data_IF_064104540161
#
_entry.id   IF_064104540161
#
_cell.length_a   1.000
_cell.length_b   1.000
_cell.length_c   1.000
_cell.angle_alpha   90.00
_cell.angle_beta   90.00
_cell.angle_gamma   90.00
#
_symmetry.space_group_name_H-M   'P 1'
#
loop_
_entity.id
_entity.type
_entity.pdbx_description
1 polymer ?
#
# COMPACT_ATOMS: atom_id res chain seq x y z
N UNK A 1 -0.32 32.60 -17.03
CA UNK A 1 0.11 33.03 -16.61
C UNK A 1 0.50 32.08 -15.97
N UNK A 2 1.73 31.36 -15.77
CA UNK A 2 2.77 30.58 -15.15
C UNK A 2 3.76 30.69 -14.05
N UNK A 3 3.49 31.90 -13.33
CA UNK A 3 4.85 32.23 -12.78
C UNK A 3 4.89 32.32 -10.89
N UNK A 4 3.90 31.65 -10.62
CA UNK A 4 3.85 31.25 -9.38
C UNK A 4 3.90 29.86 -8.43
N UNK A 5 4.27 29.06 -9.62
CA UNK A 5 4.91 27.40 -8.97
C UNK A 5 6.51 26.86 -9.20
N UNK A 6 6.98 28.04 -9.08
CA UNK A 6 8.72 27.91 -9.30
C UNK A 6 9.04 27.37 -7.60
N UNK A 7 8.68 27.29 -6.83
CA UNK A 7 8.97 26.95 -5.76
C UNK A 7 8.70 25.29 -4.97
N UNK A 8 8.56 25.11 -5.44
CA UNK A 8 8.48 23.71 -4.73
C UNK A 8 8.88 21.96 -5.41
N UNK A 9 9.62 22.44 -6.96
CA UNK A 9 10.04 21.38 -7.12
C UNK A 9 9.75 20.15 -7.98
N UNK A 10 10.43 18.70 -7.59
CA UNK A 10 9.98 17.19 -7.57
C UNK A 10 8.11 17.24 -6.82
N UNK A 11 7.96 17.94 -6.03
CA UNK A 11 6.70 17.47 -4.85
C UNK A 11 5.80 18.12 -5.79
N UNK A 12 5.55 19.48 -6.27
CA UNK A 12 4.85 20.32 -7.07
C UNK A 12 4.08 19.55 -8.34
N UNK A 13 5.43 18.97 -8.92
CA UNK A 13 5.14 17.94 -10.33
C UNK A 13 4.35 16.94 -10.19
N UNK A 14 4.97 16.35 -8.84
CA UNK A 14 4.00 14.87 -8.24
C UNK A 14 2.60 15.46 -7.79
N UNK A 15 2.44 16.50 -7.35
CA UNK A 15 0.97 16.90 -6.96
C UNK A 15 0.21 17.27 -8.26
N UNK A 16 0.80 17.90 -9.02
CA UNK A 16 -0.05 18.11 -10.37
C UNK A 16 -0.10 17.20 -11.35
N UNK A 17 0.40 15.46 -10.95
CA UNK A 17 -0.77 14.69 -11.61
C UNK A 17 -2.30 15.09 -11.24
N UNK A 18 -2.26 14.90 -9.44
CA UNK A 18 -3.55 14.99 -9.36
C UNK A 18 -4.82 16.31 -9.42
N UNK A 19 -3.70 16.87 -9.94
CA UNK A 19 -4.64 18.08 -10.20
C UNK A 19 -6.19 17.93 -11.33
N UNK A 20 -6.04 16.78 -12.52
CA UNK A 20 -7.29 17.00 -12.83
C UNK A 20 -8.47 16.23 -12.38
N UNK A 21 -8.24 15.29 -11.47
CA UNK A 21 -8.70 14.53 -10.36
C UNK A 21 -9.61 15.63 -9.56
N UNK A 22 -8.98 16.45 -8.94
CA UNK A 22 -9.93 17.60 -8.38
C UNK A 22 -10.94 18.70 -8.75
N UNK A 23 -11.75 18.40 -8.83
CA UNK A 23 -12.78 19.25 -9.90
C UNK A 23 -12.75 20.73 -9.67
N UNK A 24 -12.40 21.38 -8.45
CA UNK A 24 -11.90 22.66 -8.52
C UNK A 24 -10.81 23.04 -8.27
N UNK A 25 -10.13 24.11 -8.44
CA UNK A 25 -8.68 24.69 -8.58
C UNK A 25 -9.05 25.24 -6.90
N UNK A 26 -9.72 25.61 -6.21
CA UNK A 26 -9.77 25.89 -4.59
C UNK A 26 -9.32 24.61 -4.02
N UNK A 27 -10.29 23.44 -4.44
CA UNK A 27 -10.26 22.56 -3.24
C UNK A 27 -8.70 21.70 -3.94
N UNK A 28 -8.22 21.67 -5.05
CA UNK A 28 -7.03 21.31 -5.53
C UNK A 28 -6.05 21.90 -4.72
N UNK A 29 -5.80 23.15 -4.30
CA UNK A 29 -5.20 24.10 -3.72
C UNK A 29 -4.81 23.57 -2.57
N UNK A 30 -6.02 23.31 -1.45
CA UNK A 30 -6.70 22.95 -0.48
C UNK A 30 -6.01 21.43 0.04
N UNK A 31 -5.85 20.59 -1.26
CA UNK A 31 -5.71 19.41 -1.17
C UNK A 31 -3.72 18.84 -0.85
N UNK A 32 -3.49 19.98 -1.77
CA UNK A 32 -2.11 20.10 -2.32
C UNK A 32 -1.31 20.42 -0.92
N UNK A 33 -2.05 21.74 -0.29
CA UNK A 33 -1.89 22.25 1.19
C UNK A 33 -2.10 20.90 2.56
N UNK A 34 -3.05 20.02 2.19
CA UNK A 34 -3.02 19.15 2.94
C UNK A 34 -1.96 18.16 3.18
N UNK A 35 -1.44 17.34 1.97
CA UNK A 35 -0.66 16.44 1.52
C UNK A 35 0.75 17.26 2.30
N UNK A 36 1.21 18.56 1.51
CA UNK A 36 2.06 19.04 2.54
C UNK A 36 2.41 18.79 3.46
N UNK A 37 1.04 19.47 4.61
CA UNK A 37 1.16 19.54 6.09
C UNK A 37 1.60 18.38 6.31
N UNK A 38 0.49 17.15 6.17
CA UNK A 38 0.94 15.49 6.30
C UNK A 38 2.41 15.43 6.18
N UNK A 39 3.27 15.29 5.19
CA UNK A 39 4.68 15.31 4.65
C UNK A 39 4.97 16.06 5.90
N UNK A 40 5.26 17.46 5.90
CA UNK A 40 6.30 18.07 6.63
C UNK A 40 5.60 17.90 8.60
N UNK A 41 4.46 17.38 8.85
CA UNK A 41 4.19 17.24 10.60
C UNK A 41 4.31 15.35 10.44
N UNK A 42 4.48 14.51 9.89
CA UNK A 42 4.79 13.13 9.67
C UNK A 42 3.04 12.78 10.33
N UNK A 43 1.47 13.17 10.70
CA UNK A 43 1.16 13.26 10.86
C UNK A 43 -0.32 13.65 10.12
N UNK A 44 -1.29 12.61 10.71
CA UNK A 44 -2.86 12.74 10.19
C UNK A 44 -3.43 13.13 10.92
N UNK A 45 -3.08 14.50 12.10
CA UNK A 45 -4.31 15.00 12.90
C UNK A 45 -4.18 16.53 12.39
N UNK A 46 -5.31 16.62 12.28
CA UNK A 46 -5.46 18.34 11.33
C UNK A 46 -5.34 19.34 11.67
N UNK A 47 -5.01 19.67 13.04
CA UNK A 47 -3.86 20.85 13.21
C UNK A 47 -3.01 20.53 13.39
N UNK A 48 -2.43 19.53 13.47
CA UNK A 48 -0.94 19.50 13.13
C UNK A 48 -0.49 19.48 11.72
N UNK A 49 -1.42 18.97 10.71
CA UNK A 49 -1.45 19.13 9.06
C UNK A 49 -1.58 20.97 8.91
N UNK A 50 -2.55 21.50 9.44
CA UNK A 50 -2.57 23.32 9.30
C UNK A 50 -1.57 24.00 9.80
N UNK A 51 -1.21 23.37 11.23
CA UNK A 51 -0.06 24.08 11.66
C UNK A 51 1.78 24.13 10.59
N UNK A 52 1.85 22.96 10.06
CA UNK A 52 3.27 22.66 9.23
C UNK A 52 2.84 22.51 7.59
N UNK A 53 1.20 23.63 7.08
CA UNK A 53 1.21 23.71 5.45
C UNK A 53 1.56 25.02 5.69
N UNK A 54 2.47 25.20 4.39
CA UNK A 54 3.05 26.94 4.77
C UNK A 54 1.47 27.62 4.52
N UNK A 55 0.84 27.55 3.86
CA UNK A 55 -0.70 28.58 3.61
C UNK A 55 -1.60 28.22 4.81
N UNK A 56 -1.97 27.31 5.22
CA UNK A 56 -2.98 27.07 6.44
C UNK A 56 -2.35 27.11 7.27
N UNK A 57 -0.97 27.23 7.84
CA UNK A 57 -0.34 27.93 8.89
C UNK A 57 -0.89 29.04 9.62
N UNK A 58 -0.94 30.01 8.20
CA UNK A 58 -0.93 31.57 8.44
C UNK A 58 -2.70 31.85 8.29
N UNK A 59 -3.40 30.93 8.21
CA UNK A 59 -5.14 31.53 8.48
C UNK A 59 -5.56 31.10 9.53
N UNK A 60 -6.29 31.82 10.04
CA UNK A 60 -7.28 31.65 11.67
C UNK A 60 -7.82 30.10 11.12
N UNK A 61 -8.31 29.78 10.34
CA UNK A 61 -9.32 28.53 10.75
C UNK A 61 -8.64 27.49 9.46
N UNK A 62 -7.24 27.31 9.22
CA UNK A 62 -7.11 26.15 8.85
C UNK A 62 -7.14 25.18 9.10
N UNK A 63 -6.57 24.67 10.34
CA UNK A 63 -7.19 23.28 10.93
C UNK A 63 -8.67 23.21 10.09
N UNK A 64 -9.31 23.77 11.11
CA UNK A 64 -11.43 23.89 10.16
C UNK A 64 -11.14 23.73 8.54
N UNK A 65 -10.44 24.07 7.84
CA UNK A 65 -10.09 23.78 6.18
C UNK A 65 -10.17 22.44 6.21
N UNK A 66 -8.69 21.54 6.55
CA UNK A 66 -8.51 20.44 6.72
C UNK A 66 -9.90 19.47 7.53
N UNK A 67 -10.52 19.92 8.21
CA UNK A 67 -11.75 19.17 8.68
C UNK A 67 -12.36 18.91 8.10
N UNK A 68 -13.14 20.30 7.00
CA UNK A 68 -14.25 20.79 5.48
C UNK A 68 -13.64 19.64 5.05
N UNK A 69 -12.15 19.73 4.65
CA UNK A 69 -11.98 18.93 2.97
C UNK A 69 -11.98 17.41 3.21
N UNK A 70 -11.98 16.76 4.70
CA UNK A 70 -12.00 15.54 5.39
C UNK A 70 -13.23 15.50 5.03
N UNK A 71 -14.43 15.94 5.57
CA UNK A 71 -15.41 15.47 5.98
C UNK A 71 -16.62 15.44 4.53
N UNK A 72 -16.16 15.91 3.60
CA UNK A 72 -16.44 15.48 2.34
C UNK A 72 -18.21 16.14 2.11
N UNK A 73 -18.94 16.38 3.19
CA UNK A 73 -20.01 16.58 2.96
C UNK A 73 -20.48 18.19 2.66
N UNK A 74 -20.20 18.40 1.08
CA UNK A 74 -21.31 19.30 0.58
C UNK A 74 -21.18 18.79 -0.92
N UNK A 75 -22.74 18.82 -0.73
CA UNK A 75 -23.75 18.98 -2.49
C UNK A 75 -22.88 19.72 -3.31
N UNK A 76 -22.63 21.09 -3.27
CA UNK A 76 -22.03 21.80 -3.80
C UNK A 76 -20.66 22.20 -3.79
N UNK A 77 -19.67 21.17 -3.35
CA UNK A 77 -18.51 21.35 -3.55
C UNK A 77 -17.69 20.44 -4.27
N UNK A 78 -17.15 20.40 -5.14
CA UNK A 78 -16.09 19.29 -5.83
C UNK A 78 -15.39 18.30 -4.94
N UNK A 79 -16.16 17.17 -5.09
CA UNK A 79 -15.51 15.89 -3.93
C UNK A 79 -13.77 15.67 -4.43
N UNK A 80 -13.52 15.65 -3.65
CA UNK A 80 -12.06 14.53 -3.84
C UNK A 80 -12.34 13.07 -3.94
N UNK A 81 -12.80 12.50 -4.83
CA UNK A 81 -13.18 11.15 -5.00
C UNK A 81 -11.93 10.31 -4.73
N UNK A 82 -11.85 9.38 -3.66
CA UNK A 82 -10.92 8.14 -3.27
C UNK A 82 -10.73 7.50 -4.38
N UNK A 83 -11.74 6.77 -5.15
CA UNK A 83 -11.19 5.82 -5.83
C UNK A 83 -10.54 6.06 -7.15
N UNK A 84 -10.88 7.66 -7.48
CA UNK A 84 -10.15 7.99 -8.67
C UNK A 84 -9.04 8.16 -7.96
N UNK A 85 -8.49 8.98 -6.69
CA UNK A 85 -6.73 9.20 -6.29
C UNK A 85 -6.37 7.54 -6.29
N UNK A 86 -6.92 6.50 -5.79
CA UNK A 86 -6.50 5.53 -5.82
C UNK A 86 -6.25 5.05 -7.09
N UNK A 87 -7.06 5.00 -8.28
CA UNK A 87 -6.81 4.77 -9.60
C UNK A 87 -5.33 5.47 -9.96
N UNK A 88 -5.68 6.43 -10.25
CA UNK A 88 -4.29 7.69 -10.47
C UNK A 88 -3.08 7.06 -9.89
N UNK A 89 -2.88 6.68 -8.71
CA UNK A 89 -1.80 6.62 -8.25
C UNK A 89 -1.65 5.31 -8.29
N UNK A 90 -2.08 4.04 -8.11
CA UNK A 90 -1.93 2.86 -9.19
C UNK A 90 -1.47 3.00 -10.49
N UNK A 91 -1.82 3.88 -11.46
CA UNK A 91 -1.53 4.36 -13.04
C UNK A 91 -0.01 4.88 -13.15
N UNK A 92 -0.20 5.66 -12.00
CA UNK A 92 1.73 6.36 -11.63
C UNK A 92 2.36 5.50 -11.60
N UNK A 93 2.26 4.76 -10.42
CA UNK A 93 3.09 3.09 -9.89
C UNK A 93 3.51 2.66 -11.24
N UNK A 94 2.85 2.14 -11.77
CA UNK A 94 2.54 1.61 -13.05
C UNK A 94 3.48 2.30 -14.22
N UNK A 95 3.62 3.22 -14.54
CA UNK A 95 4.09 4.07 -15.77
C UNK A 95 5.46 4.22 -14.86
N UNK A 96 5.92 4.16 -13.44
CA UNK A 96 7.25 4.40 -13.18
C UNK A 96 7.83 2.80 -13.19
N UNK A 97 7.15 1.68 -13.00
CA UNK A 97 7.78 0.77 -13.19
C UNK A 97 8.04 0.67 -14.61
N UNK A 98 7.03 1.07 -15.29
CA UNK A 98 7.41 0.46 -17.13
C UNK A 98 8.84 1.11 -17.14
N UNK A 99 9.15 2.70 -16.56
CA UNK A 99 10.66 2.94 -16.94
C UNK A 99 11.96 2.37 -16.77
N UNK A 100 11.68 1.36 -16.26
CA UNK A 100 12.51 0.37 -15.39
C UNK A 100 13.32 -0.44 -16.73
N UNK A 101 14.80 -0.78 -17.17
CA UNK A 101 14.91 -1.55 -17.70
C UNK A 101 15.48 -3.21 -16.33
N UNK A 102 14.62 -3.32 -16.03
CA UNK A 102 14.84 -4.47 -15.11
C UNK A 102 13.57 -6.05 -15.71
N UNK A 103 14.42 -7.18 -15.60
CA UNK A 103 13.92 -8.63 -15.69
C UNK A 103 12.50 -8.95 -14.70
N UNK A 104 12.57 -8.25 -13.73
CA UNK A 104 12.05 -8.58 -12.44
C UNK A 104 10.73 -7.40 -11.53
N UNK A 105 9.88 -7.88 -11.55
CA UNK A 105 9.03 -6.73 -10.90
C UNK A 105 8.56 -7.99 -9.51
N UNK A 106 9.44 -7.26 -8.31
CA UNK A 106 8.64 -7.62 -7.05
C UNK A 106 7.31 -6.71 -6.23
N UNK A 107 6.41 -7.78 -6.49
CA UNK A 107 5.75 -7.22 -5.70
C UNK A 107 5.35 -7.38 -4.34
N UNK A 108 4.94 -6.11 -3.52
CA UNK A 108 4.92 -6.42 -1.83
C UNK A 108 3.84 -6.21 -1.48
N UNK A 109 3.21 -6.57 -0.64
CA UNK A 109 2.01 -6.74 -0.25
C UNK A 109 1.72 -6.51 1.53
N UNK A 110 1.52 -5.65 1.98
CA UNK A 110 1.21 -5.30 3.63
C UNK A 110 0.63 -4.70 4.15
N UNK A 111 -0.33 -6.26 4.68
CA UNK A 111 -1.56 -5.22 5.82
C UNK A 111 -1.36 -4.50 6.74
N UNK A 112 -1.58 -3.72 7.19
CA UNK A 112 -1.07 -3.04 8.16
C UNK A 112 -2.30 -2.27 9.03
N UNK A 113 -2.60 -1.86 10.62
CA UNK A 113 -3.21 -1.33 11.28
C UNK A 113 -3.33 0.24 11.26
N UNK A 114 -4.13 0.84 11.13
CA UNK A 114 -4.62 2.46 10.86
C UNK A 114 -4.96 2.17 12.44
N UNK A 115 -4.04 2.52 13.37
CA UNK A 115 -4.97 3.12 15.07
C UNK A 115 -5.93 4.25 15.14
N UNK A 116 -7.20 4.20 15.95
CA UNK A 116 -7.99 5.18 16.05
C UNK A 116 -7.96 5.55 18.12
N UNK A 117 -6.92 5.04 18.60
CA UNK A 117 -7.46 4.79 20.15
C UNK A 117 -8.16 5.98 20.35
N UNK A 118 -8.50 7.08 20.28
CA UNK A 118 -9.09 8.18 20.64
C UNK A 118 -10.54 7.95 19.87
N UNK A 119 -10.95 7.64 18.91
CA UNK A 119 -11.75 7.97 18.26
C UNK A 119 -13.14 6.81 19.07
N UNK A 120 -14.60 7.28 18.71
CA UNK A 120 -15.90 6.72 19.35
C UNK A 120 -16.75 7.11 17.96
N UNK A 121 -16.53 8.15 17.08
CA UNK A 121 -17.76 8.22 16.31
C UNK A 121 -17.65 8.08 14.94
N UNK A 122 -16.16 7.59 14.44
CA UNK A 122 -16.08 7.59 12.96
C UNK A 122 -16.44 6.31 12.58
N UNK A 123 -17.50 6.10 11.47
CA UNK A 123 -18.39 5.11 10.79
C UNK A 123 -17.14 3.63 10.83
N UNK A 124 -17.80 2.30 11.00
CA UNK A 124 -16.94 1.08 10.79
C UNK A 124 -15.93 0.94 11.89
N UNK A 125 -16.01 1.75 12.92
CA UNK A 125 -14.72 1.29 13.22
C UNK A 125 -14.54 -0.29 14.17
N UNK A 126 -13.46 -0.59 14.16
CA UNK A 126 -13.07 -2.18 14.24
C UNK A 126 -12.00 -2.00 15.42
N UNK A 127 -11.80 -3.18 16.25
CA UNK A 127 -10.69 -3.41 16.55
C UNK A 127 -9.80 -3.89 16.28
N UNK A 128 -8.03 -3.56 16.31
CA UNK A 128 -7.04 -3.63 16.10
C UNK A 128 -6.16 -3.39 17.00
N UNK A 129 -4.67 -4.08 16.75
CA UNK A 129 -3.65 -4.20 17.12
C UNK A 129 -3.06 -2.89 17.56
N UNK A 130 -3.19 -2.48 18.65
CA UNK A 130 -1.52 -1.59 18.84
C UNK A 130 -0.08 -2.46 18.94
N UNK A 131 0.92 -1.56 19.18
CA UNK A 131 2.26 -1.88 19.23
C UNK A 131 2.48 -3.04 20.27
N UNK A 132 1.88 -3.15 21.38
CA UNK A 132 1.57 -3.86 22.48
C UNK A 132 0.59 -4.95 22.32
N UNK A 133 0.31 -4.97 21.81
CA UNK A 133 -1.13 -6.03 21.49
C UNK A 133 -2.28 -5.70 21.60
N UNK A 134 -2.47 -4.75 22.33
CA UNK A 134 -3.63 -4.54 22.86
C UNK A 134 -4.87 -3.69 21.81
N UNK A 135 -5.78 -4.48 21.91
CA UNK A 135 -7.20 -4.07 21.40
C UNK A 135 -7.80 -2.55 21.05
N UNK A 136 -7.16 -1.92 19.99
CA UNK A 136 -7.95 -0.53 20.29
C UNK A 136 -8.93 -0.26 18.77
N UNK A 137 -9.60 1.05 18.99
CA UNK A 137 -10.34 1.11 17.63
C UNK A 137 -9.43 1.76 16.54
N UNK A 138 -9.56 1.02 15.38
CA UNK A 138 -9.17 1.58 13.99
C UNK A 138 -9.64 0.78 12.71
N UNK A 139 -8.65 1.03 11.90
CA UNK A 139 -9.22 0.15 10.62
C UNK A 139 -8.12 -0.93 10.22
N UNK A 140 -8.54 -1.89 9.15
CA UNK A 140 -7.32 -2.23 8.05
C UNK A 140 -6.84 -1.72 7.65
N UNK A 141 -5.67 -2.04 6.42
CA UNK A 141 -5.47 -1.31 5.72
C UNK A 141 -4.88 -2.21 5.03
N UNK A 142 -4.74 -2.27 3.40
CA UNK A 142 -4.03 -3.38 2.31
C UNK A 142 -2.97 -2.86 1.35
N UNK A 143 -2.04 -2.29 1.43
CA UNK A 143 -1.05 -1.53 0.46
C UNK A 143 -0.16 -3.01 -0.38
N UNK A 144 0.11 -2.42 -1.44
CA UNK A 144 0.65 -2.99 -2.41
C UNK A 144 2.19 -1.90 -2.92
N UNK A 145 2.99 -2.29 -2.93
CA UNK A 145 4.26 -2.06 -3.31
C UNK A 145 4.98 -2.44 -4.49
N UNK A 146 4.97 -2.10 -5.89
CA UNK A 146 5.80 -2.19 -6.69
C UNK A 146 7.22 -2.08 -6.53
N UNK A 147 8.33 -2.82 -7.02
CA UNK A 147 9.77 -2.54 -6.69
C UNK A 147 10.59 -3.34 -8.03
N UNK A 148 11.43 -2.24 -8.70
CA UNK A 148 12.20 -3.00 -9.52
C UNK A 148 13.34 -2.29 -8.90
N UNK A 149 14.86 -2.53 -9.40
CA UNK A 149 16.32 -2.01 -9.11
C UNK A 149 15.72 -0.62 -9.17
N UNK A 150 15.96 0.32 -8.92
CA UNK A 150 16.23 2.05 -8.72
C UNK A 150 14.55 2.30 -9.15
N UNK A 151 13.72 1.69 -9.18
CA UNK A 151 12.09 2.46 -9.39
C UNK A 151 11.31 1.72 -8.02
N UNK A 152 9.69 2.59 -7.90
CA UNK A 152 9.36 1.64 -6.98
C UNK A 152 7.98 2.55 -7.25
N UNK A 153 6.57 2.24 -7.07
CA UNK A 153 5.75 2.51 -7.19
C UNK A 153 4.18 1.90 -6.32
N UNK A 154 3.17 2.86 -5.97
CA UNK A 154 2.19 2.20 -5.13
C UNK A 154 0.94 1.88 -5.89
N UNK A 155 0.70 0.65 -5.94
CA UNK A 155 -0.38 0.08 -6.87
C UNK A 155 -1.24 -0.50 -6.35
N UNK A 156 -1.42 -0.61 -5.05
CA UNK A 156 -2.90 -0.50 -4.47
C UNK A 156 -2.93 -0.18 -3.08
N UNK A 157 -3.82 0.48 -2.56
CA UNK A 157 -3.95 0.97 -1.23
C UNK A 157 -5.88 0.67 -1.15
N UNK A 158 -6.32 0.53 0.05
CA UNK A 158 -7.37 0.19 0.66
C UNK A 158 -7.37 0.06 2.07
N UNK A 159 -8.77 0.35 3.01
CA UNK A 159 -8.78 0.98 3.85
C UNK A 159 -10.29 -0.09 3.85
N UNK A 160 -10.14 -1.19 5.07
CA UNK A 160 -11.49 -2.09 5.28
C UNK A 160 -11.46 -2.00 6.39
N UNK A 161 -12.91 -2.46 6.94
CA UNK A 161 -13.52 -2.44 8.62
C UNK A 161 -14.00 -4.31 8.13
N UNK A 162 -13.92 -4.96 9.07
CA UNK A 162 -14.85 -6.03 9.58
C UNK A 162 -16.54 -5.89 10.16
N UNK A 163 -16.63 -4.72 10.19
CA UNK A 163 -17.46 -4.12 10.86
C UNK A 163 -18.25 -3.25 10.03
N UNK A 164 -17.90 -3.52 8.48
CA UNK A 164 -18.61 -2.38 7.44
C UNK A 164 -19.80 -2.86 6.66
N UNK A 165 -20.83 -2.84 5.87
CA UNK A 165 -21.79 -3.61 5.98
C UNK A 165 -21.06 -4.17 4.64
N UNK A 166 -20.02 -4.03 3.62
CA UNK A 166 -19.50 -4.52 2.43
C UNK A 166 -18.92 -5.25 2.86
N UNK A 167 -18.50 -5.80 4.29
CA UNK A 167 -17.29 -6.44 4.62
C UNK A 167 -17.58 -8.26 4.32
N UNK A 168 -16.93 -8.65 3.79
CA UNK A 168 -17.26 -10.75 3.39
C UNK A 168 -16.30 -10.74 4.27
N UNK A 169 -14.54 -11.07 4.64
CA UNK A 169 -13.56 -11.14 4.77
C UNK A 169 -12.47 -10.88 4.70
N UNK A 170 -11.58 -11.03 5.04
CA UNK A 170 -9.81 -10.38 5.38
C UNK A 170 -9.04 -10.90 4.18
N UNK A 171 -9.51 -12.54 4.08
CA UNK A 171 -9.17 -13.28 2.79
C UNK A 171 -9.77 -13.09 1.32
N UNK A 172 -10.88 -12.26 1.64
CA UNK A 172 -11.33 -12.44 -0.33
C UNK A 172 -11.03 -10.39 -0.03
N UNK A 173 -10.72 -9.05 0.77
CA UNK A 173 -10.39 -8.46 0.71
C UNK A 173 -8.95 -8.45 0.09
N UNK A 174 -7.65 -9.44 1.01
CA UNK A 174 -6.35 -9.71 0.18
C UNK A 174 -7.04 -10.30 -1.51
N UNK A 175 -7.54 -11.18 -1.66
CA UNK A 175 -7.71 -11.51 -2.84
C UNK A 175 -7.66 -10.48 -4.00
N UNK A 176 -8.90 -9.52 -3.51
CA UNK A 176 -9.94 -8.67 -4.22
C UNK A 176 -8.41 -7.49 -4.90
N UNK A 177 -7.61 -7.40 -3.59
CA UNK A 177 -6.28 -6.42 -4.30
C UNK A 177 -5.64 -7.41 -4.84
N UNK A 178 -4.57 -8.53 -4.80
CA UNK A 178 -3.95 -8.71 -5.36
C UNK A 178 -4.68 -9.38 -7.10
N UNK A 179 -5.51 -10.03 -7.18
CA UNK A 179 -6.21 -9.44 -8.61
C UNK A 179 -6.36 -8.20 -9.13
N UNK A 180 -6.67 -7.28 -8.12
CA UNK A 180 -6.68 -6.07 -9.01
C UNK A 180 -5.00 -5.37 -9.65
N UNK A 181 -3.96 -5.44 -8.27
CA UNK A 181 -2.84 -5.12 -8.68
C UNK A 181 -2.15 -6.41 -10.40
N UNK A 182 -2.47 -7.32 -10.20
CA UNK A 182 -2.06 -8.22 -11.26
C UNK A 182 -2.14 -7.87 -12.32
N UNK A 183 -4.00 -7.22 -12.35
CA UNK A 183 -4.32 -7.43 -13.37
C UNK A 183 -4.01 -5.23 -14.26
N UNK A 184 -3.70 -4.81 -13.14
CA UNK A 184 -2.71 -3.24 -13.31
C UNK A 184 -1.50 -3.34 -14.33
N UNK A 185 -0.64 -4.40 -13.95
CA UNK A 185 0.94 -4.63 -13.87
C UNK A 185 0.90 -5.56 -15.56
N UNK A 186 -0.55 -6.32 -15.59
CA UNK A 186 -0.44 -7.19 -16.98
C UNK A 186 0.48 -7.18 -18.22
N UNK A 187 0.45 -5.51 -18.52
CA UNK A 187 1.61 -4.99 -19.16
C UNK A 187 3.10 -4.76 -19.06
N UNK A 188 3.17 -5.17 -18.25
CA UNK A 188 4.47 -5.49 -17.26
C UNK A 188 5.00 -6.58 -17.71
N UNK A 189 4.20 -7.79 -17.33
CA UNK A 189 4.54 -9.06 -17.67
C UNK A 189 5.20 -9.48 -18.69
N UNK A 190 5.12 -8.52 -19.96
CA UNK A 190 5.56 -8.66 -21.50
C UNK A 190 7.23 -8.54 -21.06
N UNK A 191 7.90 -8.18 -20.24
CA UNK A 191 8.90 -7.76 -20.06
C UNK A 191 9.76 -8.27 -18.67
N UNK A 192 9.10 -8.76 -17.95
CA UNK A 192 9.28 -8.27 -16.27
C UNK A 192 8.12 -9.85 -16.04
N UNK A 193 9.68 -10.69 -15.21
CA UNK A 193 8.92 -11.68 -14.36
C UNK A 193 8.55 -10.76 -12.95
N UNK A 194 6.99 -11.64 -12.78
CA UNK A 194 6.41 -10.49 -11.35
C UNK A 194 6.37 -11.96 -10.18
N UNK A 195 7.15 -11.32 -9.14
CA UNK A 195 7.20 -12.03 -7.66
C UNK A 195 6.45 -11.09 -7.30
N UNK A 196 5.68 -11.93 -6.31
CA UNK A 196 4.94 -11.48 -4.89
C UNK A 196 6.20 -11.85 -3.95
N UNK A 197 6.23 -11.07 -2.79
CA UNK A 197 7.07 -10.85 -1.74
C UNK A 197 5.12 -10.50 -0.75
N UNK A 198 5.47 -11.60 0.07
CA UNK A 198 4.76 -11.30 0.96
C UNK A 198 5.25 -12.10 2.76
N UNK A 199 4.36 -11.48 3.95
CA UNK A 199 4.66 -12.35 4.87
C UNK A 199 3.93 -13.71 5.37
N UNK A 200 4.42 -14.01 6.18
CA UNK A 200 3.48 -14.66 7.32
C UNK A 200 1.91 -15.18 7.19
N UNK A 201 1.62 -13.98 7.46
CA UNK A 201 0.21 -13.61 7.73
C UNK A 201 -0.53 -14.06 6.15
N UNK A 202 0.09 -14.32 4.89
CA UNK A 202 -0.45 -14.90 3.73
C UNK A 202 -0.18 -16.18 3.43
N UNK A 203 0.52 -16.72 4.46
CA UNK A 203 0.27 -18.48 4.68
C UNK A 203 -1.00 -19.40 4.14
N UNK A 204 -1.62 -18.94 3.71
CA UNK A 204 -2.73 -19.07 3.03
C UNK A 204 -2.97 -19.76 1.00
N UNK A 205 -3.34 -21.04 0.77
CA UNK A 205 -2.96 -21.80 -0.19
C UNK A 205 -4.46 -21.64 -1.01
N UNK A 206 -5.37 -20.64 -0.48
CA UNK A 206 -6.49 -19.70 -1.06
C UNK A 206 -5.40 -18.19 -1.71
N UNK A 207 -4.76 -17.72 -1.55
CA UNK A 207 -3.89 -16.46 -1.56
C UNK A 207 -2.92 -17.05 -2.37
N UNK A 208 -2.12 -17.72 -2.45
CA UNK A 208 -1.09 -18.72 -3.36
C UNK A 208 -1.75 -18.96 -4.83
N UNK A 209 -3.36 -19.31 -4.59
CA UNK A 209 -3.93 -19.90 -5.96
C UNK A 209 -4.19 -18.85 -6.41
N UNK A 210 -4.61 -17.96 -6.16
CA UNK A 210 -5.15 -16.46 -6.95
C UNK A 210 -3.49 -15.57 -7.18
N UNK A 211 -2.56 -15.85 -7.13
CA UNK A 211 -1.24 -15.33 -7.65
C UNK A 211 -0.88 -16.06 -8.30
N UNK A 212 -0.80 -17.65 -8.56
CA UNK A 212 -0.45 -18.86 -9.50
C UNK A 212 -1.84 -18.40 -10.75
N UNK A 213 -2.82 -18.26 -10.25
CA UNK A 213 -3.49 -18.16 -11.40
C UNK A 213 -3.75 -17.26 -12.30
N UNK A 214 -2.42 -15.94 -12.18
CA UNK A 214 -2.29 -14.89 -12.74
C UNK A 214 -0.55 -15.38 -13.56
N UNK A 215 -0.51 -16.65 -13.08
CA UNK A 215 1.26 -17.05 -13.54
C UNK A 215 2.30 -16.16 -13.39
N UNK A 216 2.19 -15.72 -12.03
CA UNK A 216 3.07 -15.18 -10.94
C UNK A 216 3.70 -15.86 -9.93
N UNK A 217 5.10 -15.38 -9.43
CA UNK A 217 5.12 -16.40 -8.66
C UNK A 217 5.13 -15.93 -7.01
N UNK A 218 5.38 -16.43 -6.14
CA UNK A 218 5.04 -16.30 -4.68
C UNK A 218 6.45 -16.59 -3.84
N UNK A 219 6.85 -15.77 -3.15
CA UNK A 219 7.60 -15.64 -1.94
C UNK A 219 7.36 -15.58 -1.02
N UNK A 220 6.95 -16.31 0.01
CA UNK A 220 6.23 -16.34 1.65
C UNK A 220 6.83 -16.87 2.65
N UNK A 221 6.56 -16.54 3.88
CA UNK A 221 7.33 -17.01 5.03
C UNK A 221 6.24 -17.42 5.62
N UNK A 222 6.42 -18.74 5.72
CA UNK A 222 5.51 -19.89 6.18
C UNK A 222 5.61 -19.57 7.62
N UNK A 223 3.77 -20.15 7.73
CA UNK A 223 3.67 -19.70 9.50
C UNK A 223 3.19 -21.51 9.67
N UNK A 224 2.38 -22.25 8.82
CA UNK A 224 2.45 -23.91 9.31
C UNK A 224 3.23 -24.56 8.87
N UNK A 225 4.00 -25.00 9.54
CA UNK A 225 5.54 -26.11 9.39
C UNK A 225 4.75 -27.48 9.10
N UNK A 226 3.49 -27.80 9.69
CA UNK A 226 2.35 -28.89 9.28
C UNK A 226 1.47 -29.14 7.95
N UNK A 227 2.06 -28.09 7.41
CA UNK A 227 1.86 -28.03 5.84
C UNK A 227 2.36 -29.10 5.23
N UNK A 228 1.59 -30.02 4.62
CA UNK A 228 2.07 -31.02 3.19
C UNK A 228 2.58 -30.26 2.31
N UNK A 229 3.34 -30.68 1.29
CA UNK A 229 4.16 -30.37 0.18
C UNK A 229 4.77 -30.93 -0.15
N UNK A 230 4.81 -31.08 -1.48
CA UNK A 230 5.51 -32.34 -2.61
C UNK A 230 6.67 -31.19 -2.55
N UNK A 231 7.77 -31.95 -3.13
CA UNK A 231 9.18 -31.19 -2.63
C UNK A 231 10.26 -32.77 -3.53
N UNK A 232 11.20 -32.14 -4.34
CA UNK A 232 12.17 -32.82 -5.19
C UNK A 232 13.66 -33.23 -3.76
N UNK A 233 13.78 -34.61 -4.08
CA UNK A 233 14.91 -34.80 -3.13
C UNK A 233 16.17 -34.42 -3.76
N UNK A 234 17.59 -34.12 -3.56
CA UNK A 234 18.76 -33.90 -4.21
C UNK A 234 19.13 -35.06 -5.72
N UNK A 235 18.07 -36.34 -4.76
CA UNK A 235 18.56 -37.35 -6.36
C UNK A 235 17.30 -37.09 -7.34
N UNK A 236 16.61 -35.97 -7.42
CA UNK A 236 15.53 -36.03 -8.34
C UNK A 236 14.04 -36.82 -7.60
N UNK A 237 14.09 -37.56 -6.75
CA UNK A 237 13.10 -38.44 -6.34
C UNK A 237 11.86 -37.03 -5.93
N UNK A 238 10.41 -37.39 -6.04
CA UNK A 238 9.52 -36.71 -5.42
C UNK A 238 9.49 -37.68 -4.45
N UNK A 239 8.79 -36.66 -3.21
CA UNK A 239 8.17 -36.70 -2.21
C UNK A 239 7.34 -36.15 -1.67
N UNK A 240 6.49 -36.52 -0.90
CA UNK A 240 5.51 -35.59 0.17
C UNK A 240 6.19 -35.79 1.64
N UNK A 241 5.70 -34.31 2.50
CA UNK A 241 6.01 -34.70 3.53
C UNK A 241 5.70 -33.00 4.10
N UNK A 242 5.97 -33.11 5.40
CA UNK A 242 5.42 -31.26 6.01
C UNK A 242 6.65 -30.39 5.62
N UNK A 243 6.30 -29.64 5.56
CA UNK A 243 7.57 -28.42 5.55
C UNK A 243 8.68 -28.83 6.28
N UNK A 244 8.60 -29.21 7.54
CA UNK A 244 9.86 -29.32 8.69
C UNK A 244 10.34 -30.59 8.17
N UNK A 245 9.71 -31.73 7.76
CA UNK A 245 10.85 -32.78 6.45
C UNK A 245 11.04 -32.43 5.60
N UNK A 246 10.72 -31.47 4.78
CA UNK A 246 10.79 -30.99 3.42
C UNK A 246 12.05 -30.16 3.49
N UNK A 247 12.07 -29.34 4.41
CA UNK A 247 13.75 -28.66 5.03
C UNK A 247 14.85 -29.01 5.26
N UNK A 248 14.74 -30.36 5.71
CA UNK A 248 15.77 -31.04 5.65
C UNK A 248 16.57 -31.54 4.36
N UNK A 249 15.88 -31.56 3.37
CA UNK A 249 16.32 -32.14 2.23
C UNK A 249 16.46 -31.09 0.90
N UNK A 250 15.61 -29.67 1.30
CA UNK A 250 16.08 -28.67 0.35
C UNK A 250 17.38 -28.16 0.66
N UNK A 251 18.07 -27.30 -0.50
CA UNK A 251 18.82 -26.54 -0.28
C UNK A 251 18.58 -25.06 -0.95
N UNK A 252 19.33 -24.23 -0.62
CA UNK A 252 19.32 -22.57 -1.17
C UNK A 252 19.76 -23.08 -2.68
N UNK A 253 18.75 -22.30 -3.25
CA UNK A 253 19.60 -22.18 -4.57
C UNK A 253 20.10 -21.15 -4.62
N UNK A 254 19.93 -20.47 -4.03
CA UNK A 254 21.05 -18.99 -3.64
C UNK A 254 21.89 -18.67 -2.37
N UNK A 255 22.95 -18.72 -1.96
CA UNK A 255 23.27 -17.61 -1.10
C UNK A 255 23.92 -16.45 -0.88
N UNK A 256 23.15 -15.19 0.57
CA UNK A 256 23.68 -14.12 -0.19
C UNK A 256 23.83 -13.57 1.48
N UNK A 257 25.05 -13.11 1.56
CA UNK A 257 25.64 -12.45 2.81
C UNK A 257 25.41 -10.69 2.67
N UNK A 258 25.10 -10.50 3.48
CA UNK A 258 24.13 -9.16 3.51
C UNK A 258 24.97 -8.29 4.56
N UNK A 259 25.99 -7.45 4.60
CA UNK A 259 26.05 -6.45 5.84
C UNK A 259 25.89 -5.53 6.02
N UNK A 260 25.08 -5.43 7.23
CA UNK A 260 24.21 -4.03 7.59
C UNK A 260 25.00 -3.43 8.02
N UNK A 261 24.89 -2.32 7.63
CA UNK A 261 26.11 -1.00 8.26
C UNK A 261 24.99 -0.13 8.86
N UNK A 262 25.13 -0.41 10.40
CA UNK A 262 24.09 0.42 11.50
C UNK A 262 24.35 1.46 11.44
N UNK A 263 24.21 2.84 10.54
CA UNK A 263 24.72 4.09 11.09
C UNK A 263 24.09 4.11 12.44
N UNK A 264 24.70 4.39 13.28
CA UNK A 264 24.45 5.20 14.61
C UNK A 264 24.07 6.68 14.52
N UNK A 265 23.48 7.19 14.41
CA UNK A 265 23.21 8.31 14.42
C UNK A 265 23.27 9.28 16.00
#
# INVERSE_FOLDING_TARGET
>A
MTQEMAGYGPFAEYLGHYDGLIGDRRTGRTFGEIVRGIVNAGSLVCQQIAAHSPELSVVKDGAQRVIRFAKGKSTKRSQVDAEYLTAALCQRGVAQLAESEADELWLIADPSDLRKPYASEMPDLMQVKDLDGKLVPGYRTLNVLGVTPGRRGILYHRLFSSVAEDFDSEPLEVQRGLKTVSQAVRSLKEQMAVSWIVDRGFDDVAVWRTIWEQAEHVVCRLYHSERLVAYQTVDGKWMEGDVAAAQRYLRPMASAQTEMVVRRG
#
